data_IF_273441770683
#
_entry.id   IF_273441770683
#
_cell.length_a   1.000
_cell.length_b   1.000
_cell.length_c   1.000
_cell.angle_alpha   90.00
_cell.angle_beta   90.00
_cell.angle_gamma   90.00
#
_symmetry.space_group_name_H-M   'P 1'
#
loop_
_entity.id
_entity.type
_entity.pdbx_description
1 polymer ?
#
# COMPACT_ATOMS: atom_id res chain seq x y z
N UNK A 1 8.18 -7.56 -27.27
CA UNK A 1 7.87 -8.58 -25.99
C UNK A 1 7.07 -9.26 -26.58
N UNK A 2 7.05 -10.51 -26.67
CA UNK A 2 5.91 -11.41 -26.78
C UNK A 2 5.12 -11.94 -25.58
N UNK A 3 3.53 -12.01 -25.65
CA UNK A 3 2.93 -12.29 -25.13
C UNK A 3 3.03 -12.60 -24.17
N UNK A 4 3.46 -14.13 -24.24
CA UNK A 4 3.90 -15.31 -23.12
C UNK A 4 5.14 -14.81 -22.36
N UNK A 5 5.64 -13.58 -22.77
CA UNK A 5 6.88 -13.08 -21.77
C UNK A 5 6.32 -12.11 -21.00
N UNK A 6 5.33 -10.90 -21.39
CA UNK A 6 5.13 -10.43 -20.67
C UNK A 6 4.28 -10.80 -19.75
N UNK A 7 3.30 -12.12 -20.15
CA UNK A 7 2.49 -12.42 -18.78
C UNK A 7 3.47 -13.11 -17.90
N UNK A 8 4.34 -13.50 -17.99
CA UNK A 8 5.82 -14.37 -17.22
C UNK A 8 5.86 -13.30 -16.14
N UNK A 9 6.33 -12.32 -17.13
CA UNK A 9 7.13 -11.00 -16.23
C UNK A 9 5.85 -10.32 -15.08
N UNK A 10 4.64 -10.63 -15.80
CA UNK A 10 3.61 -9.78 -14.86
C UNK A 10 3.24 -10.85 -14.08
N UNK A 11 3.30 -11.95 -13.96
CA UNK A 11 2.86 -13.16 -12.91
C UNK A 11 3.98 -13.27 -12.18
N UNK A 12 5.40 -13.39 -12.41
CA UNK A 12 6.34 -13.08 -11.67
C UNK A 12 6.51 -12.02 -10.50
N UNK A 13 6.01 -10.63 -10.94
CA UNK A 13 5.81 -9.45 -9.94
C UNK A 13 5.22 -9.68 -8.69
N UNK A 14 3.75 -10.27 -9.73
CA UNK A 14 2.65 -10.46 -8.24
C UNK A 14 3.41 -11.21 -7.57
N UNK A 15 3.77 -12.33 -7.85
CA UNK A 15 4.59 -13.79 -7.00
C UNK A 15 5.17 -12.92 -5.91
N UNK A 16 6.02 -12.01 -6.49
CA UNK A 16 7.05 -11.57 -5.47
C UNK A 16 6.48 -10.52 -4.68
N UNK A 17 5.68 -9.74 -4.99
CA UNK A 17 4.96 -8.88 -4.11
C UNK A 17 4.39 -9.51 -3.05
N UNK A 18 3.30 -10.57 -3.11
CA UNK A 18 2.67 -11.10 -2.52
C UNK A 18 3.32 -11.82 -1.46
N UNK A 19 4.29 -12.27 -1.64
CA UNK A 19 5.31 -13.45 -0.87
C UNK A 19 6.45 -12.17 0.23
N UNK A 20 6.48 -11.15 -0.42
CA UNK A 20 6.93 -9.55 0.45
C UNK A 20 5.79 -9.56 1.42
N UNK A 21 4.93 -9.05 1.15
CA UNK A 21 3.81 -8.65 1.83
C UNK A 21 3.63 -9.91 2.75
N UNK A 22 3.31 -10.91 2.43
CA UNK A 22 3.16 -11.92 3.59
C UNK A 22 3.89 -11.75 4.84
N UNK A 23 5.65 -11.44 3.98
CA UNK A 23 6.34 -11.71 5.38
C UNK A 23 6.86 -10.09 6.19
N UNK A 24 5.91 -9.13 5.41
CA UNK A 24 5.98 -7.77 5.95
C UNK A 24 4.69 -8.20 7.27
N UNK A 25 3.51 -8.59 7.04
CA UNK A 25 2.34 -8.90 8.06
C UNK A 25 2.55 -9.60 8.60
N UNK A 26 3.02 -10.84 8.84
CA UNK A 26 3.68 -11.60 9.79
C UNK A 26 4.74 -11.06 10.60
N UNK A 27 5.52 -10.54 10.06
CA UNK A 27 6.48 -9.24 11.19
C UNK A 27 5.61 -8.71 11.79
N UNK A 28 4.80 -7.96 11.69
CA UNK A 28 4.11 -6.47 12.42
C UNK A 28 3.32 -7.32 12.62
N UNK A 29 2.75 -8.81 12.96
CA UNK A 29 2.25 -9.90 13.53
C UNK A 29 2.77 -10.38 14.84
N UNK A 30 4.38 -10.04 15.13
CA UNK A 30 5.03 -10.90 15.72
C UNK A 30 5.17 -12.10 15.46
N UNK A 31 4.50 -12.83 14.47
CA UNK A 31 5.10 -14.31 14.10
C UNK A 31 6.46 -14.30 13.77
N UNK A 32 6.88 -15.79 13.70
CA UNK A 32 7.90 -16.35 13.43
C UNK A 32 8.40 -16.51 12.13
N UNK A 33 9.26 -15.86 11.31
CA UNK A 33 9.19 -15.10 10.16
C UNK A 33 9.78 -16.73 9.54
N UNK A 34 10.46 -17.78 10.36
CA UNK A 34 10.79 -19.38 9.98
C UNK A 34 9.98 -20.12 9.55
N UNK A 35 8.80 -19.80 10.43
CA UNK A 35 7.16 -21.01 10.20
C UNK A 35 6.44 -20.54 9.04
N UNK A 36 7.09 -19.24 7.71
CA UNK A 36 5.93 -19.08 6.85
C UNK A 36 6.37 -20.03 5.25
N UNK A 37 7.32 -20.82 5.61
CA UNK A 37 7.87 -21.86 4.37
C UNK A 37 8.18 -21.41 3.44
N UNK A 38 7.81 -19.73 3.51
CA UNK A 38 8.88 -18.81 2.17
C UNK A 38 10.31 -18.71 2.01
N UNK A 39 11.00 -19.82 1.10
CA UNK A 39 12.65 -19.72 0.89
C UNK A 39 13.05 -19.21 -0.43
N UNK A 40 12.06 -18.42 -1.44
CA UNK A 40 12.50 -17.59 -2.20
C UNK A 40 13.48 -16.09 -1.82
N UNK A 41 14.47 -16.35 -2.50
CA UNK A 41 15.75 -15.23 -2.40
C UNK A 41 15.32 -13.86 -2.20
N UNK A 42 14.78 -13.38 -3.82
CA UNK A 42 14.12 -12.46 -4.05
C UNK A 42 12.86 -11.87 -3.33
N UNK A 43 12.18 -12.14 -2.44
CA UNK A 43 11.18 -11.45 -1.42
C UNK A 43 11.65 -11.78 -0.20
N UNK A 44 12.84 -12.16 0.44
CA UNK A 44 13.49 -12.48 1.52
C UNK A 44 14.18 -11.50 1.53
N UNK A 45 15.00 -11.09 0.64
CA UNK A 45 15.89 -9.93 0.33
C UNK A 45 15.11 -8.49 0.45
N UNK A 46 13.72 -8.28 -0.32
CA UNK A 46 13.24 -6.94 -0.26
C UNK A 46 12.57 -7.04 1.63
N UNK A 47 11.83 -8.38 2.21
CA UNK A 47 11.84 -8.09 2.86
C UNK A 47 13.25 -7.61 3.61
N UNK A 48 14.46 -8.09 4.18
CA UNK A 48 15.42 -7.43 4.72
C UNK A 48 15.63 -6.11 4.66
N UNK A 49 15.65 -5.87 3.22
CA UNK A 49 16.18 -4.26 2.91
C UNK A 49 14.90 -3.22 3.51
N UNK A 50 13.55 -3.67 3.43
CA UNK A 50 12.24 -2.58 4.20
C UNK A 50 12.32 -3.31 5.60
N UNK A 51 12.94 -3.94 6.87
CA UNK A 51 12.59 -4.53 7.68
C UNK A 51 12.77 -2.99 8.94
N UNK A 52 14.15 -2.60 8.54
CA UNK A 52 14.79 -1.34 9.26
C UNK A 52 13.24 -0.33 9.18
N UNK A 53 12.72 -0.13 8.16
CA UNK A 53 11.81 0.97 8.04
C UNK A 53 10.44 0.46 8.83
N UNK A 54 10.72 -0.93 8.75
CA UNK A 54 9.62 -1.34 9.52
C UNK A 54 9.19 -0.72 11.11
N UNK A 55 10.50 -0.92 11.50
CA UNK A 55 10.90 -0.60 12.84
C UNK A 55 10.34 0.80 13.57
N UNK A 56 10.03 1.68 12.44
CA UNK A 56 9.70 3.19 13.01
C UNK A 56 8.17 3.42 13.06
N UNK A 57 7.22 1.24 12.79
CA UNK A 57 5.76 1.57 13.08
C UNK A 57 5.39 1.36 14.44
N UNK A 58 4.22 2.10 14.76
CA UNK A 58 4.42 2.33 16.46
C UNK A 58 2.60 1.72 16.55
N UNK A 59 1.89 1.67 17.80
CA UNK A 59 0.84 1.77 17.60
C UNK A 59 -0.11 1.19 16.33
N UNK A 60 -0.20 0.17 15.92
CA UNK A 60 -0.95 -0.61 15.03
C UNK A 60 -1.96 -0.44 14.92
N UNK A 61 -2.70 -0.13 14.25
CA UNK A 61 -4.46 -0.30 14.16
C UNK A 61 -5.06 -1.29 13.60
N UNK A 62 -4.00 -1.23 12.22
CA UNK A 62 -4.74 -2.53 11.06
C UNK A 62 -3.55 -2.97 10.41
N UNK A 63 -3.79 -4.41 10.16
CA UNK A 63 -2.74 -5.14 9.06
C UNK A 63 -3.57 -5.62 8.09
N UNK A 64 -3.45 -5.39 6.91
CA UNK A 64 -4.41 -6.10 5.86
C UNK A 64 -5.85 -6.72 6.20
N UNK A 65 -6.74 -5.01 6.58
CA UNK A 65 -8.03 -5.16 6.85
C UNK A 65 -8.76 -4.66 5.70
N UNK A 66 -9.75 -4.86 5.76
CA UNK A 66 -10.65 -4.79 4.30
C UNK A 66 -11.62 -2.94 4.83
N UNK A 67 -11.07 -1.79 4.47
CA UNK A 67 -11.88 -0.81 5.05
C UNK A 67 -13.39 -0.57 3.84
N UNK A 68 -13.70 0.54 3.86
CA UNK A 68 -14.70 0.65 2.91
C UNK A 68 -15.50 1.89 3.14
N UNK A 69 -15.86 2.87 2.17
CA UNK A 69 -16.54 4.65 2.43
C UNK A 69 -17.82 4.25 1.75
N UNK A 70 -18.96 4.38 2.42
CA UNK A 70 -20.15 4.17 2.38
C UNK A 70 -20.50 5.63 1.14
N UNK A 71 -19.77 6.75 1.17
CA UNK A 71 -20.04 8.29 1.00
C UNK A 71 -19.41 7.83 -0.84
N UNK A 72 -18.45 7.13 -0.65
CA UNK A 72 -17.88 6.86 -2.52
C UNK A 72 -18.05 5.58 -2.82
N UNK A 73 -18.80 4.36 -2.37
CA UNK A 73 -19.16 3.36 -2.41
C UNK A 73 -18.19 2.72 -2.66
N UNK A 74 -17.16 2.78 -2.39
CA UNK A 74 -16.09 2.11 -2.87
C UNK A 74 -15.70 1.23 -1.21
N UNK A 75 -14.23 -0.14 -1.39
CA UNK A 75 -13.91 -1.15 -0.43
C UNK A 75 -12.65 -1.70 -0.94
N UNK A 76 -11.58 -1.40 -0.18
CA UNK A 76 -10.76 -2.14 -0.25
C UNK A 76 -9.32 -2.76 1.21
N UNK A 77 -8.62 -3.10 0.45
CA UNK A 77 -7.95 -3.97 1.71
C UNK A 77 -6.70 -2.82 1.93
N UNK A 78 -6.24 -2.34 3.08
CA UNK A 78 -5.59 -1.49 3.58
C UNK A 78 -4.25 -2.41 3.81
N UNK A 79 -2.64 -1.87 3.71
CA UNK A 79 -1.93 -2.85 4.20
C UNK A 79 -1.53 -2.80 5.34
N UNK A 80 -1.36 -1.74 5.72
CA UNK A 80 -1.05 -1.41 7.09
C UNK A 80 -1.64 0.32 7.74
N UNK A 81 -2.33 0.62 8.96
CA UNK A 81 -2.74 1.77 9.45
C UNK A 81 -2.05 1.63 10.82
N UNK A 82 -1.18 2.41 11.41
CA UNK A 82 -0.30 2.43 12.30
C UNK A 82 0.39 3.86 12.70
N UNK A 83 0.97 4.45 13.24
CA UNK A 83 2.02 5.67 13.73
C UNK A 83 3.29 5.46 13.00
N UNK A 84 3.47 6.00 12.29
CA UNK A 84 4.89 5.91 11.26
C UNK A 84 5.87 7.42 11.69
N UNK A 85 6.98 7.08 12.44
CA UNK A 85 7.40 8.27 12.83
C UNK A 85 6.70 9.50 14.08
N UNK A 86 5.58 8.68 14.82
CA UNK A 86 5.04 9.37 15.95
C UNK A 86 3.83 9.80 15.15
N UNK A 87 3.24 9.59 13.75
CA UNK A 87 2.18 10.02 13.07
C UNK A 87 1.31 9.02 12.89
N UNK A 88 0.05 9.34 12.98
CA UNK A 88 -1.30 8.29 12.06
C UNK A 88 -1.07 8.41 11.14
N UNK A 89 -0.54 7.11 10.27
CA UNK A 89 -0.66 6.88 9.27
C UNK A 89 -1.18 5.81 8.08
N UNK A 90 -1.76 6.12 6.60
CA UNK A 90 -1.62 4.91 5.95
C UNK A 90 -0.54 4.53 5.48
N UNK A 91 0.02 3.08 5.67
CA UNK A 91 1.46 2.76 5.27
C UNK A 91 1.03 1.67 4.39
N UNK A 92 1.55 1.59 3.15
CA UNK A 92 1.15 1.05 1.76
C UNK A 92 2.55 0.35 1.41
N UNK A 93 2.34 -0.92 1.04
CA UNK A 93 4.01 -2.00 0.98
C UNK A 93 4.42 -2.01 -0.59
N UNK A 94 5.33 -1.89 -1.17
CA UNK A 94 5.56 -1.97 -2.59
C UNK A 94 6.65 -2.67 -3.10
N UNK A 95 6.44 -3.40 -4.13
CA UNK A 95 7.99 -4.09 -4.21
C UNK A 95 8.20 -3.62 -5.77
N UNK A 96 9.93 -3.00 -5.75
CA UNK A 96 10.21 -3.28 -7.52
C UNK A 96 11.27 -3.52 -8.00
N UNK A 97 11.55 -3.72 -9.43
CA UNK A 97 12.71 -4.39 -9.79
C UNK A 97 13.91 -3.01 -9.32
N UNK A 98 13.71 -1.96 -9.90
CA UNK A 98 14.38 -0.92 -9.44
C UNK A 98 13.86 0.24 -8.81
N UNK A 99 14.65 1.68 -8.40
CA UNK A 99 14.06 2.79 -8.44
C UNK A 99 12.96 3.65 -9.47
N UNK A 100 12.05 4.38 -8.93
CA UNK A 100 11.09 4.76 -9.71
C UNK A 100 10.98 6.26 -9.21
N UNK A 101 10.59 7.26 -10.19
CA UNK A 101 10.39 8.69 -10.32
C UNK A 101 8.94 8.36 -9.29
N UNK A 102 8.42 9.44 -8.22
CA UNK A 102 7.42 9.62 -7.85
C UNK A 102 6.04 9.80 -8.75
N UNK A 103 5.84 10.18 -9.78
CA UNK A 103 5.14 10.24 -10.58
C UNK A 103 4.64 8.78 -11.17
N UNK A 104 5.61 7.70 -10.83
CA UNK A 104 5.35 6.54 -11.42
C UNK A 104 4.39 5.63 -9.88
N UNK A 105 4.22 6.40 -9.02
CA UNK A 105 3.49 6.12 -7.94
C UNK A 105 2.27 6.93 -7.74
N UNK A 106 1.79 7.82 -8.55
CA UNK A 106 0.75 8.26 -8.02
C UNK A 106 -0.56 7.20 -8.02
N UNK A 107 -0.65 5.87 -8.86
CA UNK A 107 -2.10 5.76 -8.35
C UNK A 107 -2.10 5.09 -6.86
N UNK A 108 -1.26 4.92 -6.47
CA UNK A 108 -0.53 4.56 -4.85
C UNK A 108 -1.08 5.66 -3.78
N UNK A 109 -0.62 6.61 -4.46
CA UNK A 109 -1.06 7.75 -3.86
C UNK A 109 -2.50 7.85 -3.13
N UNK A 110 -3.36 7.96 -4.24
CA UNK A 110 -4.87 8.28 -4.51
C UNK A 110 -5.06 6.88 -3.39
N UNK A 111 -4.57 5.65 -3.45
CA UNK A 111 -5.18 4.72 -3.10
C UNK A 111 -4.84 4.89 -1.52
N UNK A 112 -3.78 5.82 -1.25
CA UNK A 112 -4.05 5.62 0.13
C UNK A 112 -4.38 6.67 1.21
N UNK A 113 -4.65 7.41 0.14
CA UNK A 113 -5.48 8.92 0.30
C UNK A 113 -7.56 8.35 0.35
N UNK A 114 -7.46 7.63 -0.37
CA UNK A 114 -8.69 6.72 -0.56
C UNK A 114 -9.23 6.03 0.93
N UNK A 115 -8.26 5.51 1.38
CA UNK A 115 -7.76 4.53 2.89
C UNK A 115 -7.87 5.45 3.84
N UNK A 116 -7.48 6.56 4.10
CA UNK A 116 -7.25 7.75 4.95
C UNK A 116 -8.92 7.98 5.06
N UNK A 117 -9.45 8.24 4.36
CA UNK A 117 -10.95 8.44 4.26
C UNK A 117 -11.75 7.27 4.63
N UNK A 118 -11.25 5.98 4.14
CA UNK A 118 -12.50 4.62 4.55
C UNK A 118 -12.19 5.17 6.10
N UNK A 119 -10.58 5.24 6.91
CA UNK A 119 -10.75 4.79 8.28
C UNK A 119 -10.96 5.66 9.03
N UNK A 120 -11.00 7.11 8.65
CA UNK A 120 -11.46 7.97 9.25
C UNK A 120 -13.13 8.15 9.18
N UNK A 121 -13.80 7.39 8.24
CA UNK A 121 -15.44 7.37 8.63
C UNK A 121 -15.84 5.95 9.43
N UNK A 122 -14.83 5.15 9.87
CA UNK A 122 -14.79 4.10 10.15
C UNK A 122 -14.37 4.54 11.86
N UNK A 123 -13.59 5.06 12.01
CA UNK A 123 -13.12 6.00 13.21
C UNK A 123 -13.17 7.42 13.24
N UNK A 124 -14.46 7.80 13.79
CA UNK A 124 -14.38 9.64 13.14
C UNK A 124 -13.67 10.36 14.42
N UNK A 125 -13.23 9.56 15.14
CA UNK A 125 -12.15 9.99 17.03
C UNK A 125 -10.84 10.52 16.26
N UNK A 126 -10.93 9.74 15.30
CA UNK A 126 -9.00 9.57 14.84
C UNK A 126 -9.22 10.34 13.33
N UNK A 127 -7.91 10.78 12.67
CA UNK A 127 -7.10 11.71 11.71
C UNK A 127 -5.96 10.97 11.51
N UNK A 128 -6.37 10.97 10.18
CA UNK A 128 -4.75 10.54 9.35
C UNK A 128 -4.09 11.72 9.08
N UNK A 129 -2.59 11.97 9.61
CA UNK A 129 -1.78 13.02 9.46
C UNK A 129 -1.10 12.69 8.31
N UNK A 130 -0.93 11.68 7.75
CA UNK A 130 0.22 11.60 6.56
C UNK A 130 -0.08 9.96 6.02
N UNK A 131 0.32 9.40 4.83
CA UNK A 131 0.05 8.52 4.20
C UNK A 131 1.47 8.32 3.92
N UNK A 132 2.24 7.33 3.76
CA UNK A 132 3.55 6.73 3.58
C UNK A 132 3.17 5.37 2.88
N UNK A 133 4.11 5.20 1.62
CA UNK A 133 4.34 4.58 0.67
C UNK A 133 5.98 3.98 0.88
N UNK A 134 6.01 2.81 0.71
CA UNK A 134 7.59 2.01 1.17
C UNK A 134 7.54 1.31 0.02
N UNK A 135 8.53 1.63 -1.08
CA UNK A 135 9.20 0.32 -1.78
C UNK A 135 10.40 -0.31 -1.60
N UNK A 136 10.40 -1.28 -1.57
CA UNK A 136 11.88 -2.03 -1.51
C UNK A 136 11.86 -2.06 -3.20
N UNK A 137 13.22 -2.29 -3.15
CA UNK A 137 13.82 -2.35 -4.52
C UNK A 137 14.40 -3.67 -4.90
N UNK A 138 14.86 -4.53 -5.53
CA UNK A 138 15.65 -5.19 -6.04
C UNK A 138 17.48 -5.11 -6.02
N UNK A 139 17.27 -3.39 -6.35
CA UNK A 139 18.50 -3.38 -6.27
C UNK A 139 19.41 -2.79 -5.17
N UNK A 140 18.68 -3.04 -3.86
CA UNK A 140 18.96 -2.88 -2.21
C UNK A 140 18.43 -1.93 -1.90
N UNK A 141 17.57 -0.60 -2.80
CA UNK A 141 17.11 0.64 -2.00
C UNK A 141 15.63 0.27 -1.43
N UNK A 142 15.58 1.41 -0.54
CA UNK A 142 13.98 1.05 0.00
C UNK A 142 13.99 2.65 -0.29
N UNK A 143 12.47 3.07 -1.69
CA UNK A 143 11.90 4.46 -1.45
C UNK A 143 11.24 4.49 -0.10
N UNK A 144 11.27 5.95 0.22
CA UNK A 144 10.23 6.29 0.87
C UNK A 144 9.61 7.50 0.46
N UNK A 145 8.07 7.36 0.03
CA UNK A 145 7.59 8.46 0.20
C UNK A 145 5.92 9.40 1.20
N UNK A 146 6.35 9.66 1.70
CA UNK A 146 5.36 10.77 2.73
C UNK A 146 4.80 11.90 2.11
N UNK A 147 3.22 11.49 2.38
CA UNK A 147 2.45 13.12 1.86
C UNK A 147 1.32 13.97 2.91
N UNK A 148 1.79 14.85 3.48
CA UNK A 148 1.05 15.31 4.71
C UNK A 148 -0.25 16.09 4.47
N UNK A 149 -1.35 16.18 5.50
CA UNK A 149 -2.84 16.44 5.15
C UNK A 149 -3.28 17.33 3.93
N UNK A 150 -2.17 18.44 3.09
CA UNK A 150 -2.78 18.54 2.53
C UNK A 150 -2.45 17.98 0.71
N UNK A 151 -1.76 17.26 0.64
CA UNK A 151 -1.43 16.59 -0.42
C UNK A 151 -2.71 15.15 -0.60
N UNK A 152 -2.89 15.03 0.94
CA UNK A 152 -4.01 14.12 1.17
C UNK A 152 -4.93 14.39 0.69
N UNK A 153 -5.48 15.27 1.11
CA UNK A 153 -6.73 16.08 0.60
C UNK A 153 -7.15 16.20 -0.80
N UNK A 154 -6.16 16.56 -1.53
CA UNK A 154 -5.81 16.98 -3.02
C UNK A 154 -5.60 15.48 -3.54
N UNK A 155 -5.64 14.60 -2.98
CA UNK A 155 -5.47 12.77 -3.79
C UNK A 155 -6.58 12.84 -3.53
N UNK A 156 -7.75 12.82 -2.35
CA UNK A 156 -8.82 12.35 -1.94
C UNK A 156 -9.97 13.13 -3.03
N UNK A 157 -9.66 14.31 -3.55
CA UNK A 157 -10.29 14.76 -4.15
C UNK A 157 -10.18 13.92 -5.83
N UNK A 158 -9.37 14.29 -6.34
CA UNK A 158 -8.86 13.14 -7.36
C UNK A 158 -9.52 11.61 -7.22
N UNK A 159 -9.78 10.93 -6.62
CA UNK A 159 -9.75 9.62 -6.17
C UNK A 159 -11.04 9.83 -6.75
N UNK A 160 -12.31 10.63 -5.56
CA UNK A 160 -13.44 11.04 -6.06
C UNK A 160 -14.14 11.12 -7.20
N UNK A 161 -13.37 11.93 -7.97
CA UNK A 161 -13.75 12.39 -9.64
C UNK A 161 -13.47 11.40 -10.36
N UNK A 162 -12.01 10.55 -9.95
CA UNK A 162 -12.47 9.25 -11.13
C UNK A 162 -13.26 8.32 -10.53
N UNK A 163 -13.86 7.88 -9.34
CA UNK A 163 -14.73 7.01 -8.72
C UNK A 163 -16.11 7.61 -9.48
N UNK A 164 -16.27 8.65 -9.17
CA UNK A 164 -17.45 9.09 -10.15
C UNK A 164 -17.53 9.18 -11.65
N UNK A 165 -16.54 9.42 -12.17
CA UNK A 165 -16.47 9.12 -13.49
C UNK A 165 -16.61 7.64 -13.97
N UNK A 166 -16.65 6.70 -13.06
CA UNK A 166 -16.13 5.45 -13.46
C UNK A 166 -17.83 5.00 -12.89
N UNK A 167 -18.50 5.47 -12.42
CA UNK A 167 -19.78 4.99 -11.73
C UNK A 167 -20.77 5.44 -13.15
N UNK A 168 -20.30 6.50 -13.58
CA UNK A 168 -21.48 7.37 -14.95
C UNK A 168 -21.31 6.44 -15.75
N UNK A 169 -19.49 6.16 -16.32
CA UNK A 169 -19.85 5.34 -17.40
C UNK A 169 -20.36 4.26 -17.23
N UNK A 170 -20.12 3.07 -16.47
CA UNK A 170 -20.73 2.23 -16.42
C UNK A 170 -22.31 2.04 -16.07
N UNK A 171 -23.16 3.23 -15.53
CA UNK A 171 -24.42 3.18 -15.41
C UNK A 171 -24.83 3.96 -16.60
N UNK A 172 -23.96 3.72 -18.28
CA UNK A 172 -24.92 4.30 -19.00
C UNK A 172 -25.11 3.25 -20.20
N UNK A 173 -24.36 1.90 -19.35
CA UNK A 173 -24.14 0.24 -20.50
C UNK A 173 -25.07 -1.03 -19.53
N UNK A 174 -26.21 0.15 -18.44
CA UNK A 174 -27.24 -1.19 -18.04
C UNK A 174 -27.93 -0.38 -17.89
#
# INVERSE_FOLDING_TARGET
>A
VGEKMANYISASATNRGKATHTLIENHLRNQDEKSMGITAVTPLGLFRIIKPYLARLDNIHCIEEYLYSKEISVAGQVDCIAEYKGKLSVVDFKTSTKQRDEDYNYGNFLQCSAYAKMFEEIYPDKKIEQTVVLAACEDGFVQEWIHGPESIAKHQELFYKHTKEFFERNSINS
#
